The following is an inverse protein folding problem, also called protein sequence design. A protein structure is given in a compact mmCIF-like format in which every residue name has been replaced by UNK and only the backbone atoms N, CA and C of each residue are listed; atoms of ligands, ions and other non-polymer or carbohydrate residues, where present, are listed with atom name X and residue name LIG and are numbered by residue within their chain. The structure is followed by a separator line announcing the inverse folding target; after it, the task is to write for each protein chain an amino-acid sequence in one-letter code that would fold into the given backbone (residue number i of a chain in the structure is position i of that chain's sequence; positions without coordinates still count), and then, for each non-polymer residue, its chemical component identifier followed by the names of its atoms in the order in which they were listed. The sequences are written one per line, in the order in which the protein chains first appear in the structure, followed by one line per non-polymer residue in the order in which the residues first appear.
data_IF_764483284061
#
_entry.id   IF_764483284061
#
_cell.length_a   1.000
_cell.length_b   1.000
_cell.length_c   1.000
_cell.angle_alpha   90.00
_cell.angle_beta   90.00
_cell.angle_gamma   90.00
#
_symmetry.space_group_name_H-M   'P 1'
#
loop_
_entity.id
_entity.type
_entity.pdbx_description
1 polymer ?
#
# COMPACT_ATOMS: atom_id res chain seq x y z
N UNK A 1 10.39 -8.01 15.89
CA UNK A 1 10.23 -8.32 14.66
C UNK A 1 9.31 -8.28 13.30
N UNK A 2 9.49 -7.61 12.80
CA UNK A 2 8.18 -7.12 11.88
C UNK A 2 7.85 -8.21 10.92
N UNK A 3 6.64 -8.24 10.92
CA UNK A 3 5.86 -9.75 9.72
C UNK A 3 5.63 -9.54 8.45
N UNK A 4 6.31 -10.10 7.56
CA UNK A 4 6.34 -9.73 6.01
C UNK A 4 5.61 -10.54 5.37
N UNK A 5 4.43 -10.39 4.60
CA UNK A 5 4.05 -11.64 4.24
C UNK A 5 4.18 -11.48 2.78
N UNK A 6 3.75 -12.59 1.61
CA UNK A 6 4.04 -12.79 0.53
C UNK A 6 2.26 -13.34 -0.43
N UNK A 7 2.40 -11.75 -0.97
CA UNK A 7 1.18 -11.60 -2.41
C UNK A 7 1.94 -11.41 -3.72
N UNK A 8 0.77 -12.08 -4.78
CA UNK A 8 1.24 -11.79 -6.14
C UNK A 8 0.60 -10.98 -6.89
N UNK A 9 1.53 -10.72 -7.62
CA UNK A 9 1.06 -9.35 -8.46
C UNK A 9 -0.03 -9.70 -9.23
N UNK A 10 -1.50 -9.01 -9.13
CA UNK A 10 -2.69 -9.26 -9.91
C UNK A 10 -2.53 -9.54 -11.81
N UNK A 11 -1.04 -8.12 -12.21
CA UNK A 11 -1.03 -8.46 -13.59
C UNK A 11 -1.05 -10.05 -13.81
N UNK A 12 -1.39 -10.49 -14.90
CA UNK A 12 -1.11 -11.71 -15.39
C UNK A 12 0.32 -11.52 -15.88
N UNK A 13 0.87 -10.83 -16.79
CA UNK A 13 1.87 -10.71 -17.43
C UNK A 13 3.35 -10.53 -16.89
N UNK A 14 2.85 -9.89 -15.31
CA UNK A 14 4.06 -9.94 -14.32
C UNK A 14 4.15 -11.25 -13.11
N UNK A 15 2.96 -11.47 -12.67
CA UNK A 15 2.67 -12.46 -11.70
C UNK A 15 3.96 -12.77 -10.68
N UNK A 16 4.64 -11.29 -10.50
CA UNK A 16 6.42 -11.68 -9.11
C UNK A 16 5.48 -11.77 -8.01
N UNK A 17 5.87 -12.53 -7.17
CA UNK A 17 5.98 -12.67 -5.61
C UNK A 17 6.81 -10.93 -5.16
N UNK A 18 5.74 -10.75 -4.25
CA UNK A 18 5.69 -9.26 -3.56
C UNK A 18 6.20 -9.77 -2.06
N UNK A 19 7.15 -9.17 -1.40
CA UNK A 19 7.31 -9.03 0.18
C UNK A 19 6.89 -7.80 0.37
N UNK A 20 5.72 -7.91 1.21
CA UNK A 20 4.74 -7.01 1.45
C UNK A 20 5.26 -6.79 3.03
N UNK A 21 5.36 -5.92 4.32
CA UNK A 21 5.11 -5.50 5.29
C UNK A 21 4.25 -5.80 6.02
N UNK A 22 3.26 -6.43 7.28
CA UNK A 22 2.25 -6.10 8.06
C UNK A 22 1.63 -4.61 7.76
N UNK A 23 2.27 -3.93 7.97
CA UNK A 23 2.10 -2.42 8.39
C UNK A 23 1.34 -1.58 7.12
N UNK A 24 1.65 -2.43 5.92
CA UNK A 24 1.14 -2.16 4.05
C UNK A 24 -0.37 -3.04 4.34
N UNK A 25 -0.84 -3.35 4.91
CA UNK A 25 -2.00 -4.10 4.79
C UNK A 25 -2.88 -3.00 5.17
N UNK A 26 -4.03 -3.48 3.69
CA UNK A 26 -5.33 -2.12 3.75
C UNK A 26 -4.90 -1.14 2.83
N UNK A 27 -3.88 -1.06 2.39
CA UNK A 27 -2.63 0.02 1.44
C UNK A 27 -2.72 -0.34 -0.17
N UNK A 28 -2.27 0.61 -0.74
CA UNK A 28 -1.68 -0.03 -1.75
C UNK A 28 -0.50 0.54 -2.30
N UNK A 29 0.22 -0.54 -2.97
CA UNK A 29 1.63 -0.69 -2.64
C UNK A 29 1.82 -0.86 -4.39
N UNK A 30 3.26 -0.23 -4.91
CA UNK A 30 3.58 -0.46 -5.97
C UNK A 30 4.80 -1.82 -5.95
N UNK A 31 3.72 -2.51 -7.36
CA UNK A 31 4.53 -3.33 -7.55
C UNK A 31 6.19 -3.02 -8.15
N UNK A 32 7.71 -3.44 -7.53
CA UNK A 32 8.71 -3.40 -8.47
C UNK A 32 9.20 -3.79 -9.24
N UNK A 33 8.53 -4.79 -10.13
CA UNK A 33 8.21 -5.22 -11.30
C UNK A 33 7.72 -4.58 -12.03
N UNK A 34 6.18 -4.37 -12.26
CA UNK A 34 5.50 -3.74 -13.43
C UNK A 34 5.53 -2.37 -12.99
N UNK A 35 5.52 -2.08 -11.65
CA UNK A 35 5.20 -0.55 -11.36
C UNK A 35 4.05 -0.41 -11.55
N UNK A 36 3.04 -1.02 -11.42
CA UNK A 36 1.66 -1.47 -11.38
C UNK A 36 1.05 -1.22 -9.52
N UNK A 37 -0.50 -0.72 -9.46
CA UNK A 37 -0.73 -0.86 -8.08
C UNK A 37 -1.26 -1.53 -7.97
N UNK A 38 -0.73 -2.71 -6.63
CA UNK A 38 -1.19 -3.75 -5.84
C UNK A 38 -2.36 -3.33 -4.67
N UNK A 39 -3.46 -3.77 -4.29
CA UNK A 39 -4.20 -3.62 -3.38
C UNK A 39 -3.70 -5.15 -2.27
N UNK A 40 -3.27 -4.76 -0.97
CA UNK A 40 -2.65 -5.90 -0.53
C UNK A 40 -4.13 -5.76 0.54
N UNK A 41 -4.44 -6.89 1.04
CA UNK A 41 -5.25 -7.06 1.83
C UNK A 41 -5.82 -6.69 3.01
N UNK A 42 -6.96 -6.24 3.13
CA UNK A 42 -6.49 -6.15 5.00
C UNK A 42 -6.90 -7.21 5.69
N UNK A 43 -6.19 -7.26 6.87
CA UNK A 43 -6.62 -7.97 7.96
C UNK A 43 -8.42 -8.09 8.20
N UNK A 44 -8.69 -8.57 8.71
CA UNK A 44 -10.56 -8.91 9.32
C UNK A 44 -10.39 -7.68 10.70
N UNK A 45 -9.59 -7.26 11.14
CA UNK A 45 -9.28 -6.83 12.70
C UNK A 45 -9.78 -5.24 12.11
N UNK A 46 -11.31 -4.97 11.81
CA UNK A 46 -12.18 -3.88 12.04
C UNK A 46 -11.20 -2.53 11.98
N UNK A 47 -11.58 -1.81 10.52
CA UNK A 47 -11.23 -0.24 11.14
C UNK A 47 -9.92 0.48 11.62
N UNK A 48 -9.13 0.53 10.29
CA UNK A 48 -8.35 2.33 10.79
C UNK A 48 -7.56 2.20 9.23
N UNK A 49 -8.15 2.65 8.21
CA UNK A 49 -7.09 3.95 7.03
C UNK A 49 -7.75 5.13 6.91
N UNK A 50 -7.70 5.73 8.27
CA UNK A 50 -8.21 7.41 7.93
C UNK A 50 -6.76 7.43 6.98
N UNK A 51 -7.11 8.29 5.84
CA UNK A 51 -6.54 8.73 4.59
C UNK A 51 -5.61 9.51 5.50
N UNK A 52 -4.09 10.27 5.45
CA UNK A 52 -2.83 10.67 5.62
C UNK A 52 -3.34 12.06 4.95
N UNK A 53 -3.85 13.16 6.28
CA UNK A 53 -3.80 14.57 5.52
C UNK A 53 -2.52 15.07 5.32
N UNK A 54 -2.17 15.00 4.00
CA UNK A 54 -0.70 15.72 3.98
C UNK A 54 -1.78 17.14 3.71
N UNK A 55 -1.97 18.02 4.70
CA UNK A 55 -2.09 19.47 4.73
C UNK A 55 -1.00 20.35 4.89
N UNK A 56 -0.05 20.67 3.00
CA UNK A 56 0.64 21.43 3.47
C UNK A 56 0.53 23.09 3.21
N UNK A 57 0.90 23.87 4.20
CA UNK A 57 0.90 24.96 4.77
C UNK A 57 1.47 25.94 3.59
N UNK A 58 0.66 26.66 3.10
CA UNK A 58 1.59 28.01 2.39
C UNK A 58 0.93 29.17 2.16
N UNK A 59 -0.21 30.16 2.50
CA UNK A 59 0.16 31.42 2.89
C UNK A 59 0.71 32.52 1.25
N UNK A 60 -0.30 33.12 1.42
CA UNK A 60 -0.04 34.75 1.18
C UNK A 60 -1.30 35.21 0.37
N UNK A 61 -1.62 36.55 1.60
CA UNK A 61 -2.46 37.51 1.42
C UNK A 61 -2.76 38.50 0.12
N UNK A 62 -4.02 38.64 0.34
CA UNK A 62 -4.05 39.99 -1.41
C UNK A 62 -5.84 40.11 -1.00
#
# INVERSE_FOLDING_TARGET
MQKTLHIMCPNLACRCVLAVPDAARGRVVRCRQCGCNVRVPATDDKASAAPAKVEDSSDKVG
#
